data_IF_487630063589
#
_entry.id   IF_487630063589
#
_cell.length_a   1.000
_cell.length_b   1.000
_cell.length_c   1.000
_cell.angle_alpha   90.00
_cell.angle_beta   90.00
_cell.angle_gamma   90.00
#
_symmetry.space_group_name_H-M   'P 1'
#
loop_
_entity.id
_entity.type
_entity.pdbx_description
1 polymer ?
#
# COMPACT_ATOMS: atom_id res chain seq x y z
N UNK A 1 -0.93 -3.94 1.73
CA UNK A 1 0.81 -3.25 1.40
C UNK A 1 1.50 -4.35 1.08
N UNK A 2 2.62 -3.98 0.49
CA UNK A 2 3.70 -5.20 -0.21
C UNK A 2 4.98 -5.21 0.41
N UNK A 3 5.66 -5.89 0.32
CA UNK A 3 7.30 -5.53 1.02
C UNK A 3 8.13 -6.52 0.20
N UNK A 4 9.23 -6.11 -0.33
CA UNK A 4 10.23 -7.38 -1.01
C UNK A 4 11.23 -7.26 0.17
N UNK A 5 11.52 -7.98 0.48
CA UNK A 5 12.76 -8.02 1.34
C UNK A 5 14.06 -7.96 0.62
N UNK A 6 14.86 -7.40 1.02
CA UNK A 6 16.50 -7.36 -0.19
C UNK A 6 17.03 -8.48 0.67
N UNK A 7 16.99 -9.61 1.74
CA UNK A 7 17.69 -10.34 2.42
C UNK A 7 17.32 -11.43 1.74
N UNK A 8 15.93 -12.03 1.28
CA UNK A 8 15.71 -13.47 0.77
C UNK A 8 15.09 -13.36 -0.07
N UNK A 9 14.84 -12.60 -0.83
CA UNK A 9 13.89 -12.01 -2.29
C UNK A 9 12.81 -12.44 -2.08
N UNK A 10 11.98 -12.67 -1.33
CA UNK A 10 11.03 -13.18 -0.51
C UNK A 10 9.87 -11.90 -0.91
N UNK A 11 8.22 -12.18 -0.96
CA UNK A 11 7.20 -11.01 -1.28
C UNK A 11 6.31 -11.17 -0.12
N UNK A 12 6.06 -10.20 0.78
CA UNK A 12 5.34 -10.51 1.81
C UNK A 12 3.87 -9.67 1.77
N UNK A 13 2.93 -10.34 1.39
CA UNK A 13 1.55 -9.43 1.28
C UNK A 13 0.42 -9.49 2.61
N UNK A 14 0.46 -8.58 3.26
CA UNK A 14 -0.74 -8.35 4.72
C UNK A 14 -2.26 -8.34 4.31
N UNK A 15 -2.86 -9.01 4.97
CA UNK A 15 -4.26 -9.00 4.81
C UNK A 15 -4.62 -8.46 6.31
N UNK A 16 -4.97 -7.34 6.60
CA UNK A 16 -5.31 -6.86 7.92
C UNK A 16 -7.03 -6.12 7.84
N UNK A 17 -7.92 -6.39 8.16
CA UNK A 17 -8.41 -5.63 8.65
C UNK A 17 -8.84 -5.43 10.15
N UNK A 18 -9.18 -4.27 10.46
CA UNK A 18 -8.69 -3.70 11.85
C UNK A 18 -10.34 -3.09 12.68
N UNK A 19 -10.51 -3.53 13.97
CA UNK A 19 -11.47 -3.28 14.87
C UNK A 19 -12.27 -1.87 15.16
N UNK A 20 -10.60 -1.13 15.49
CA UNK A 20 -10.78 0.15 15.39
C UNK A 20 -11.35 0.92 15.23
N UNK A 21 -12.56 0.78 13.48
CA UNK A 21 -13.81 1.16 12.69
C UNK A 21 -14.54 0.89 13.49
N UNK A 22 -15.64 1.77 14.29
CA UNK A 22 -17.21 1.56 13.99
C UNK A 22 -18.40 2.50 13.55
N UNK A 23 -19.06 1.66 13.15
CA UNK A 23 -20.23 2.09 12.10
C UNK A 23 -20.74 3.03 12.29
N UNK A 24 -21.20 2.88 13.58
CA UNK A 24 -22.36 3.42 14.42
C UNK A 24 -21.49 4.55 14.58
N UNK A 25 -19.88 5.17 15.32
CA UNK A 25 -19.54 5.94 15.84
C UNK A 25 -18.71 6.98 15.22
N UNK A 26 -18.13 6.30 13.75
CA UNK A 26 -16.76 6.89 13.04
C UNK A 26 -17.89 7.55 11.90
N UNK A 27 -16.65 8.37 11.52
CA UNK A 27 -17.16 9.39 10.15
C UNK A 27 -16.63 8.42 9.04
N UNK A 28 -17.49 8.57 8.13
CA UNK A 28 -17.74 7.83 7.01
C UNK A 28 -18.01 8.36 5.66
N UNK A 29 -17.80 7.99 4.46
CA UNK A 29 -18.24 8.16 3.38
C UNK A 29 -19.04 6.89 3.09
N UNK A 30 -20.61 6.94 2.75
CA UNK A 30 -21.56 6.06 2.52
C UNK A 30 -21.44 5.39 1.34
N UNK A 31 -21.17 5.52 0.40
CA UNK A 31 -20.49 5.25 -1.21
C UNK A 31 -19.39 3.85 -0.72
N UNK A 32 -18.47 4.19 -0.15
CA UNK A 32 -17.62 3.46 0.40
C UNK A 32 -17.78 2.48 1.50
N UNK A 33 -18.71 2.61 2.10
CA UNK A 33 -18.71 1.33 3.12
C UNK A 33 -19.64 0.51 2.40
N UNK A 34 -21.03 1.04 1.40
CA UNK A 34 -21.54 0.05 0.34
C UNK A 34 -20.52 -0.44 -0.41
N UNK A 35 -19.67 -0.25 -1.34
CA UNK A 35 -18.56 -0.62 -2.10
C UNK A 35 -18.33 -1.92 -1.00
N UNK A 36 -17.61 -1.32 0.11
CA UNK A 36 -16.70 -2.09 0.64
C UNK A 36 -17.23 -3.64 1.14
N UNK A 37 -18.56 -3.61 1.75
CA UNK A 37 -19.87 -4.72 2.08
C UNK A 37 -19.66 -5.27 0.70
N UNK A 38 -20.21 -4.72 -0.20
CA UNK A 38 -20.48 -5.22 -1.41
C UNK A 38 -19.40 -6.41 -1.62
N UNK A 39 -17.75 -5.65 -1.72
CA UNK A 39 -16.76 -6.71 -1.64
C UNK A 39 -16.62 -7.47 -0.44
N UNK A 40 -17.37 -7.86 0.41
CA UNK A 40 -17.62 -9.00 1.30
C UNK A 40 -16.46 -8.35 2.39
N UNK A 41 -16.45 -7.10 2.94
CA UNK A 41 -15.75 -6.71 3.85
C UNK A 41 -17.09 -7.06 5.00
N UNK A 42 -16.89 -8.02 6.68
CA UNK A 42 -17.36 -7.97 7.51
C UNK A 42 -17.35 -6.69 8.75
N UNK A 43 -17.83 -5.63 8.58
CA UNK A 43 -17.81 -4.73 10.21
C UNK A 43 -17.45 -4.88 11.23
N UNK A 44 -18.33 -6.27 11.66
CA UNK A 44 -19.21 -6.64 12.87
C UNK A 44 -18.07 -7.85 13.34
N UNK A 45 -17.56 -8.65 12.12
CA UNK A 45 -16.96 -9.59 12.28
C UNK A 45 -15.41 -9.16 12.41
N UNK A 46 -15.19 -8.11 12.04
CA UNK A 46 -14.04 -7.13 12.04
C UNK A 46 -13.57 -6.98 13.26
N UNK A 47 -14.96 -5.86 14.22
CA UNK A 47 -15.03 -5.64 15.58
C UNK A 47 -14.55 -7.19 16.71
N UNK A 48 -15.06 -8.05 16.33
CA UNK A 48 -14.55 -9.18 17.51
C UNK A 48 -13.28 -10.33 17.06
N UNK A 49 -12.93 -9.96 15.94
CA UNK A 49 -12.23 -11.34 15.61
C UNK A 49 -10.70 -10.75 14.68
N UNK A 50 -10.08 -9.04 14.31
CA UNK A 50 -9.18 -8.76 14.24
C UNK A 50 -8.00 -8.23 15.06
N UNK A 51 -6.94 -8.12 14.85
CA UNK A 51 -6.27 -7.67 15.43
C UNK A 51 -6.01 -6.00 15.77
N UNK A 52 -5.90 -5.24 16.93
CA UNK A 52 -5.93 -3.79 17.17
C UNK A 52 -4.93 -3.19 16.24
N UNK A 53 -5.33 -2.01 15.73
CA UNK A 53 -4.09 -1.10 14.92
C UNK A 53 -2.86 -0.87 15.15
N UNK A 54 -2.88 -0.38 16.55
CA UNK A 54 -2.09 -0.62 17.60
C UNK A 54 -1.08 -1.60 18.14
N UNK A 55 -1.49 -2.74 18.27
CA UNK A 55 -1.00 -4.02 18.22
C UNK A 55 -0.26 -4.23 16.57
N UNK A 56 -0.47 -4.48 15.96
CA UNK A 56 -0.61 -4.37 14.41
C UNK A 56 0.77 -3.24 14.15
N UNK A 57 0.99 -2.00 14.96
CA UNK A 57 1.28 -1.24 14.34
C UNK A 57 2.92 -1.65 15.32
N UNK A 58 3.09 -2.15 16.66
CA UNK A 58 3.94 -2.42 17.59
C UNK A 58 4.75 -4.27 16.45
N UNK A 59 4.03 -4.71 16.11
CA UNK A 59 4.29 -6.35 14.98
C UNK A 59 5.21 -5.82 14.20
N UNK A 60 4.60 -4.33 13.22
CA UNK A 60 5.83 -3.71 12.39
C UNK A 60 6.39 -3.61 12.27
N UNK A 61 6.24 -2.37 13.52
CA UNK A 61 7.77 -2.17 14.24
C UNK A 61 8.91 -3.26 14.34
N UNK A 62 8.64 -4.09 15.22
CA UNK A 62 9.75 -5.54 15.74
C UNK A 62 9.83 -6.40 14.41
N UNK A 63 9.29 -6.35 13.36
CA UNK A 63 9.09 -7.46 12.08
C UNK A 63 10.22 -6.78 11.30
N UNK A 64 11.14 -6.15 11.11
CA UNK A 64 12.10 -5.71 10.59
C UNK A 64 11.75 -5.23 9.24
N UNK A 65 10.44 -4.62 9.46
CA UNK A 65 9.64 -4.05 8.54
C UNK A 65 10.08 -2.25 8.14
N UNK A 66 10.36 -1.92 9.47
CA UNK A 66 10.84 -1.04 10.08
C UNK A 66 12.05 -0.96 10.00
N UNK A 67 12.89 0.18 9.93
CA UNK A 67 14.27 0.27 9.68
C UNK A 67 15.37 -0.12 9.25
N UNK A 68 14.45 -1.01 8.27
CA UNK A 68 15.22 -2.21 7.17
C UNK A 68 15.55 -1.70 5.79
N UNK A 69 16.24 -2.26 4.85
CA UNK A 69 16.56 -2.27 3.63
C UNK A 69 16.06 -2.73 2.82
N UNK A 70 14.58 -2.52 3.41
CA UNK A 70 13.30 -2.95 1.86
C UNK A 70 12.83 -1.86 0.74
N UNK A 71 12.72 -2.62 -0.24
CA UNK A 71 11.75 -2.02 -1.16
C UNK A 71 10.24 -2.23 -0.79
N UNK A 72 9.63 -0.69 -0.92
CA UNK A 72 8.19 -0.76 -0.88
C UNK A 72 7.39 -0.75 -2.25
N UNK A 73 7.01 -1.45 -2.55
CA UNK A 73 5.77 -1.56 -3.67
C UNK A 73 4.54 -1.41 -3.86
N UNK A 74 4.40 -0.43 -4.48
CA UNK A 74 2.66 0.61 -4.24
C UNK A 74 1.51 0.66 -5.35
N UNK A 75 0.75 0.90 -5.27
CA UNK A 75 0.44 1.91 -6.48
C UNK A 75 -0.19 3.26 -5.83
N UNK A 76 -1.00 3.47 -4.93
CA UNK A 76 -1.65 5.36 -5.07
C UNK A 76 -1.01 5.05 -3.34
N UNK A 77 -0.17 5.33 -2.80
CA UNK A 77 0.61 5.06 -1.52
C UNK A 77 0.26 6.21 -0.60
N UNK A 78 0.12 7.27 -0.78
CA UNK A 78 0.07 8.37 0.28
C UNK A 78 -0.90 8.20 1.62
N UNK A 79 -2.24 7.37 1.18
CA UNK A 79 -2.99 7.48 2.22
C UNK A 79 -2.33 5.70 2.99
N UNK A 80 -2.16 4.94 2.02
CA UNK A 80 -1.27 3.49 2.77
C UNK A 80 -0.29 4.32 3.92
N UNK A 81 0.58 4.93 3.67
CA UNK A 81 1.66 5.33 4.83
C UNK A 81 1.30 6.10 5.64
N UNK A 82 0.12 6.75 5.35
CA UNK A 82 -0.71 8.02 6.57
C UNK A 82 -1.23 7.09 7.31
N UNK A 83 -1.79 5.85 6.72
CA UNK A 83 -2.60 5.09 8.13
C UNK A 83 -1.37 4.13 8.93
N UNK A 84 -0.33 3.59 8.15
CA UNK A 84 0.77 3.17 9.08
C UNK A 84 1.44 3.98 9.76
N UNK A 85 2.18 4.89 9.78
CA UNK A 85 2.58 5.89 10.17
C UNK A 85 1.32 6.57 11.83
N UNK A 86 0.55 6.28 11.28
CA UNK A 86 -0.94 6.59 12.60
C UNK A 86 -0.89 5.16 13.17
N UNK A 87 -0.34 4.12 12.48
CA UNK A 87 -0.92 3.01 13.44
C UNK A 87 1.00 2.66 14.23
N UNK A 88 1.96 2.86 14.04
CA UNK A 88 3.41 2.68 14.32
C UNK A 88 3.27 3.89 15.50
N UNK A 89 3.03 5.32 14.91
CA UNK A 89 3.21 6.53 15.96
C UNK A 89 2.20 6.69 17.36
N UNK A 90 0.85 6.07 17.05
CA UNK A 90 -0.23 5.98 18.08
C UNK A 90 -0.64 7.94 18.42
N UNK A 91 -0.42 8.27 16.93
CA UNK A 91 -0.59 10.08 17.21
C UNK A 91 -0.84 10.68 15.60
N UNK A 92 -1.74 11.51 15.82
CA UNK A 92 -1.50 12.21 14.77
C UNK A 92 -0.60 12.60 13.85
N UNK A 93 -1.18 12.64 12.61
CA UNK A 93 -0.13 12.52 11.17
C UNK A 93 0.40 14.23 11.07
N UNK A 94 1.77 14.51 11.18
CA UNK A 94 2.47 15.61 10.72
C UNK A 94 1.96 16.47 9.97
N UNK A 95 1.20 17.66 11.03
CA UNK A 95 0.83 19.11 9.95
C UNK A 95 1.05 19.45 8.86
N UNK A 96 2.50 19.11 8.28
CA UNK A 96 2.77 19.61 7.03
C UNK A 96 3.78 18.29 6.37
N UNK A 97 3.50 18.15 4.44
CA UNK A 97 4.36 17.27 4.33
C UNK A 97 5.82 17.30 4.45
N UNK A 98 6.61 18.04 4.46
CA UNK A 98 8.37 18.37 4.84
C UNK A 98 8.43 16.95 6.12
N UNK A 99 7.57 17.34 7.01
CA UNK A 99 7.84 16.38 8.62
C UNK A 99 7.15 14.84 8.27
N UNK A 100 6.09 15.51 7.26
CA UNK A 100 5.35 13.79 7.06
C UNK A 100 6.80 13.02 6.60
N UNK A 101 7.09 13.31 5.38
CA UNK A 101 8.24 12.71 4.63
C UNK A 101 9.25 12.80 5.34
N UNK A 102 9.78 13.35 6.28
CA UNK A 102 10.75 13.20 7.41
C UNK A 102 10.27 11.19 8.37
N UNK A 103 9.37 11.58 9.19
CA UNK A 103 8.74 10.83 9.40
C UNK A 103 8.58 9.31 8.41
N UNK A 104 8.27 9.25 7.53
CA UNK A 104 8.02 8.52 6.26
C UNK A 104 9.36 7.46 5.83
N UNK A 105 10.46 8.28 5.61
CA UNK A 105 11.64 8.02 5.26
C UNK A 105 12.32 7.39 6.40
N UNK A 106 12.04 8.10 7.80
CA UNK A 106 12.49 7.70 8.77
C UNK A 106 11.95 5.74 9.38
N UNK A 107 10.93 5.76 9.38
CA UNK A 107 10.21 4.58 9.31
C UNK A 107 10.36 3.57 8.17
N UNK A 108 10.31 3.79 6.80
CA UNK A 108 10.52 2.78 5.61
C UNK A 108 11.22 2.86 4.76
N UNK A 109 12.50 4.16 5.00
CA UNK A 109 13.16 4.28 3.97
C UNK A 109 13.24 5.01 2.93
N UNK A 110 13.97 5.21 2.02
CA UNK A 110 13.85 6.09 0.57
C UNK A 110 13.88 4.96 -0.90
N UNK A 111 13.19 3.64 -0.40
CA UNK A 111 13.17 2.78 -1.57
C UNK A 111 11.53 2.65 -1.62
N UNK A 112 10.82 3.49 -2.11
CA UNK A 112 9.24 3.43 -2.53
C UNK A 112 8.89 3.44 -3.82
N UNK A 113 8.56 2.25 -4.47
CA UNK A 113 8.01 2.62 -5.72
C UNK A 113 6.34 2.85 -5.83
N UNK A 114 6.08 3.68 -6.76
CA UNK A 114 4.96 3.92 -6.69
C UNK A 114 4.32 3.69 -8.30
N UNK A 115 3.67 2.50 -8.16
CA UNK A 115 3.06 2.30 -9.81
C UNK A 115 2.70 3.39 -10.73
N UNK A 116 1.70 4.13 -9.47
CA UNK A 116 0.69 5.36 -9.86
C UNK A 116 1.62 6.18 -10.84
N UNK A 117 2.39 6.76 -9.70
CA UNK A 117 2.97 7.90 -9.85
C UNK A 117 4.43 7.57 -11.41
N UNK A 118 4.40 6.24 -11.39
CA UNK A 118 5.58 6.02 -12.70
C UNK A 118 4.80 5.42 -13.95
N UNK A 119 3.26 5.94 -13.92
CA UNK A 119 2.66 4.74 -15.00
C UNK A 119 3.02 5.46 -16.25
N UNK A 120 3.27 7.19 -16.13
CA UNK A 120 3.26 7.59 -17.88
C UNK A 120 4.75 7.25 -18.01
N UNK A 121 5.86 6.72 -17.36
CA UNK A 121 7.05 6.44 -18.07
C UNK A 121 6.51 4.94 -18.81
N UNK A 122 5.58 4.17 -18.60
CA UNK A 122 5.00 2.89 -18.95
C UNK A 122 4.34 3.24 -19.49
N UNK A 123 3.59 4.39 -20.04
CA UNK A 123 2.54 4.51 -20.50
C UNK A 123 1.11 3.56 -20.32
N UNK A 124 1.09 4.02 -18.63
CA UNK A 124 -0.24 3.29 -17.77
C UNK A 124 -1.00 4.17 -17.72
N UNK A 125 -1.93 3.99 -17.96
CA UNK A 125 -3.42 4.71 -17.59
C UNK A 125 -4.54 4.13 -16.70
N UNK A 126 -4.84 4.98 -15.46
CA UNK A 126 -6.56 4.68 -14.99
C UNK A 126 -6.06 4.56 -13.70
N UNK A 127 -7.05 3.70 -13.07
CA UNK A 127 -6.91 2.90 -11.98
C UNK A 127 -6.05 1.50 -11.86
N UNK A 128 -5.72 1.05 -10.94
CA UNK A 128 -5.00 -0.53 -10.97
C UNK A 128 -5.76 -1.42 -11.53
N UNK A 129 -7.17 -1.57 -11.72
CA UNK A 129 -7.69 -2.79 -12.54
C UNK A 129 -7.08 -2.13 -14.56
N UNK A 130 -7.20 -1.12 -14.36
CA UNK A 130 -7.04 -1.04 -16.21
C UNK A 130 -5.97 -0.80 -16.22
N UNK A 131 -4.56 -0.49 -15.45
CA UNK A 131 -3.09 -0.87 -15.40
C UNK A 131 -2.75 -2.18 -15.58
N UNK A 132 -3.60 -2.98 -15.14
CA UNK A 132 -3.29 -4.36 -14.63
C UNK A 132 -4.03 -5.43 -16.07
N UNK A 133 -5.16 -4.64 -16.90
CA UNK A 133 -5.35 -4.96 -17.82
C UNK A 133 -4.50 -5.01 -19.00
N UNK A 134 -3.40 -3.88 -18.98
CA UNK A 134 -3.05 -2.85 -20.10
C UNK A 134 -1.47 -4.31 -19.80
N UNK A 135 -1.40 -4.35 -18.62
CA UNK A 135 -0.01 -5.33 -18.68
C UNK A 135 -0.29 -6.99 -18.56
N UNK A 136 -1.49 -7.23 -19.02
CA UNK A 136 -1.90 -8.88 -19.12
C UNK A 136 -2.10 -9.19 -17.80
N UNK A 137 -2.32 -9.02 -16.74
CA UNK A 137 -2.46 -9.63 -15.55
C UNK A 137 -3.93 -9.53 -14.68
N UNK A 138 -3.85 -10.78 -14.58
CA UNK A 138 -5.08 -10.82 -13.67
C UNK A 138 -5.18 -11.24 -12.48
N UNK A 139 -6.08 -10.97 -11.71
CA UNK A 139 -6.24 -11.37 -10.26
C UNK A 139 -6.41 -13.11 -10.01
N UNK A 140 -5.32 -13.53 -9.28
CA UNK A 140 -5.09 -14.90 -8.57
C UNK A 140 -6.04 -15.51 -7.76
N UNK A 141 -6.05 -14.57 -6.58
CA UNK A 141 -7.18 -14.71 -5.90
C UNK A 141 -7.50 -13.72 -5.04
N UNK A 142 -9.19 -13.66 -4.48
CA UNK A 142 -9.69 -12.45 -3.75
C UNK A 142 -10.23 -12.06 -4.83
N UNK A 143 -10.74 -10.55 -3.91
CA UNK A 143 -11.74 -9.26 -4.48
C UNK A 143 -10.71 -8.30 -4.44
N UNK A 144 -11.70 -7.81 -5.57
CA UNK A 144 -11.23 -5.79 -5.80
C UNK A 144 -11.87 -5.77 -4.29
N UNK A 145 -10.65 -4.07 -4.03
CA UNK A 145 -10.95 -3.32 -2.87
C UNK A 145 -10.95 -4.37 -1.66
N UNK A 146 -10.12 -5.17 -1.38
CA UNK A 146 -9.13 -6.26 -0.27
C UNK A 146 -7.63 -6.01 -0.64
N UNK A 147 -6.98 -5.85 0.64
CA UNK A 147 -6.54 -5.08 0.44
C UNK A 147 -5.00 -5.79 0.13
N UNK A 148 -4.78 -6.95 0.57
CA UNK A 148 -3.99 -8.37 0.29
C UNK A 148 -4.07 -8.72 -1.08
N UNK A 149 -5.28 -8.92 -1.73
CA UNK A 149 -5.70 -9.38 -2.98
C UNK A 149 -5.04 -8.03 -4.00
N UNK A 150 -5.59 -6.87 -3.67
CA UNK A 150 -5.17 -5.70 -4.29
C UNK A 150 -3.43 -5.33 -4.67
N UNK A 151 -3.39 -6.00 -2.81
CA UNK A 151 -1.67 -5.96 -2.98
C UNK A 151 -0.67 -6.98 -3.73
N UNK A 152 -1.18 -8.13 -3.54
CA UNK A 152 -0.68 -9.28 -4.18
C UNK A 152 -0.69 -8.83 -6.23
N UNK A 153 -1.86 -8.40 -6.36
CA UNK A 153 -1.82 -7.45 -7.59
C UNK A 153 -1.03 -6.65 -8.37
N UNK A 154 -0.69 -5.97 -7.25
CA UNK A 154 0.48 -4.60 -7.39
C UNK A 154 1.58 -5.46 -8.03
N UNK A 155 1.58 -6.29 -6.69
CA UNK A 155 3.47 -7.03 -6.94
C UNK A 155 3.41 -7.32 -8.59
N UNK A 156 2.35 -8.06 -9.00
CA UNK A 156 2.24 -8.63 -10.16
C UNK A 156 2.26 -7.87 -11.22
N UNK A 157 1.72 -6.69 -11.15
CA UNK A 157 1.73 -5.27 -12.08
C UNK A 157 3.32 -4.73 -12.11
N UNK A 158 3.69 -5.08 -11.03
CA UNK A 158 5.73 -4.88 -10.88
C UNK A 158 6.33 -5.71 -11.59
N UNK A 159 5.88 -6.64 -11.21
CA UNK A 159 6.82 -7.99 -11.86
C UNK A 159 7.08 -8.05 -13.80
N UNK A 160 5.62 -7.86 -14.06
CA UNK A 160 5.44 -7.15 -15.27
C UNK A 160 6.03 -5.72 -15.89
N UNK A 161 6.12 -4.85 -15.04
CA UNK A 161 6.83 -3.68 -15.38
C UNK A 161 8.41 -3.89 -15.29
N UNK A 162 9.00 -4.67 -14.45
CA UNK A 162 10.53 -5.29 -14.60
C UNK A 162 10.94 -5.76 -16.02
N UNK A 163 10.32 -6.45 -16.95
CA UNK A 163 10.33 -7.13 -17.83
C UNK A 163 10.14 -5.97 -19.16
N UNK A 164 9.22 -4.71 -18.96
CA UNK A 164 9.46 -3.77 -19.56
C UNK A 164 10.22 -3.27 -20.15
N UNK A 165 10.87 -3.07 -21.99
CA UNK A 165 12.07 -2.41 -21.73
C UNK A 165 12.16 -0.96 -21.21
N UNK A 166 11.17 0.09 -21.34
CA UNK A 166 11.24 1.05 -20.40
C UNK A 166 12.00 1.19 -19.41
N UNK A 167 11.66 0.17 -18.50
CA UNK A 167 12.18 -0.13 -16.92
C UNK A 167 14.12 -0.37 -17.05
N UNK A 168 13.91 -1.25 -18.28
CA UNK A 168 15.82 -1.85 -18.33
C UNK A 168 16.25 -0.31 -18.69
N UNK A 169 15.61 0.79 -19.51
CA UNK A 169 16.32 1.97 -20.01
C UNK A 169 16.34 2.96 -18.81
N UNK A 170 15.59 2.80 -17.92
CA UNK A 170 14.84 4.26 -16.90
C UNK A 170 16.17 3.91 -15.53
N UNK A 171 17.20 3.36 -15.62
CA UNK A 171 17.52 2.16 -14.19
C UNK A 171 17.96 3.52 -13.45
N UNK A 172 18.22 4.96 -13.71
CA UNK A 172 18.81 6.30 -13.07
C UNK A 172 17.64 7.14 -13.13
N UNK A 173 16.46 6.77 -13.46
CA UNK A 173 15.32 7.90 -13.68
C UNK A 173 14.37 7.53 -12.83
N UNK A 174 13.88 6.35 -12.49
CA UNK A 174 13.08 6.21 -11.67
C UNK A 174 12.76 6.36 -9.94
N UNK A 175 11.58 7.64 -9.95
CA UNK A 175 11.84 8.11 -8.24
C UNK A 175 11.47 6.81 -7.09
N UNK A 176 12.14 7.08 -6.35
CA UNK A 176 12.44 6.10 -5.27
C UNK A 176 11.40 6.47 -4.15
N UNK A 177 11.28 7.42 -4.21
CA UNK A 177 10.39 7.82 -3.06
C UNK A 177 9.74 9.15 -3.66
N UNK A 178 8.17 8.68 -3.94
CA UNK A 178 7.56 9.35 -4.68
C UNK A 178 6.30 8.85 -3.80
N UNK A 179 5.21 9.89 -3.54
CA UNK A 179 3.87 10.00 -3.19
C UNK A 179 3.33 10.46 -4.24
N UNK A 180 1.89 9.45 -4.39
CA UNK A 180 1.53 9.93 -5.45
C UNK A 180 0.03 10.54 -4.93
N UNK A 181 -0.46 11.97 -5.47
CA UNK A 181 -1.68 13.00 -4.81
C UNK A 181 -1.49 13.65 -3.65
N UNK A 182 0.15 13.96 -3.52
CA UNK A 182 -0.13 14.87 -2.33
C UNK A 182 0.93 16.46 -2.75
N UNK A 183 0.88 16.61 -3.98
CA UNK A 183 0.98 17.47 -5.04
C UNK A 183 0.26 17.93 -5.69
#
# INVERSE_FOLDING_TARGET
>A
MLIRSALHNSFVSMDTEFPDFDIEKDRYDKESIELLKYQGIDFMRNKEKCIYSRDFGMMVLFSGLCFGELTWITFHNAYDFGFLLKFLTQHSLPSNLKSFMRHLTYYFGYRIFAIKYNSKIFNLHGGLEKVAKTLNVTRIAGLSHQAGSDSHFILHCFIQIKNMKAFKQCNQKLLVLALYGLV
#
